data_IF_915754046073
#
_entry.id   IF_915754046073
#
_cell.length_a   1.000
_cell.length_b   1.000
_cell.length_c   1.000
_cell.angle_alpha   90.00
_cell.angle_beta   90.00
_cell.angle_gamma   90.00
#
_symmetry.space_group_name_H-M   'P 1'
#
loop_
_entity.id
_entity.type
_entity.pdbx_description
1 polymer ?
#
# COMPACT_ATOMS: atom_id res chain seq x y z
N UNK A 1 -5.35 -4.63 20.07
CA UNK A 1 -4.62 -4.63 19.45
C UNK A 1 -5.33 -4.99 18.19
N UNK A 2 -5.92 -4.39 16.94
CA UNK A 2 -6.07 -5.02 15.81
C UNK A 2 -4.92 -6.12 14.92
N UNK A 3 -5.33 -7.54 15.10
CA UNK A 3 -4.21 -8.75 14.50
C UNK A 3 -4.85 -9.09 13.46
N UNK A 4 -4.41 -9.19 11.66
CA UNK A 4 -4.62 -9.59 10.89
C UNK A 4 -3.51 -10.97 10.44
N UNK A 5 -3.07 -12.22 11.03
CA UNK A 5 -2.11 -13.19 10.54
C UNK A 5 -1.85 -13.73 9.38
N UNK A 6 -3.23 -13.66 7.94
CA UNK A 6 -2.87 -14.10 7.17
C UNK A 6 -2.44 -12.94 6.11
N UNK A 7 -2.36 -11.60 6.34
CA UNK A 7 -1.47 -10.57 5.56
C UNK A 7 0.08 -10.26 6.42
N UNK A 8 0.69 -10.62 5.41
CA UNK A 8 2.06 -9.78 6.05
C UNK A 8 1.93 -8.41 6.33
N UNK A 9 2.77 -8.34 7.40
CA UNK A 9 3.30 -6.58 7.54
C UNK A 9 1.83 -5.57 7.78
N UNK A 10 0.82 -6.02 8.18
CA UNK A 10 -0.19 -5.53 8.82
C UNK A 10 -0.07 -4.10 10.18
N UNK A 11 0.01 -3.18 10.01
CA UNK A 11 0.38 -2.29 10.96
C UNK A 11 -0.58 -1.44 11.06
N UNK A 12 -0.26 -0.26 12.15
CA UNK A 12 -0.90 1.00 12.35
C UNK A 12 0.44 1.65 11.89
N UNK A 13 0.24 2.69 10.60
CA UNK A 13 1.18 3.88 10.60
C UNK A 13 1.83 4.91 11.55
N UNK A 14 0.70 4.96 12.81
CA UNK A 14 0.68 5.92 13.94
C UNK A 14 2.15 5.80 14.58
N UNK A 15 2.35 4.27 14.52
CA UNK A 15 3.38 3.90 16.00
C UNK A 15 4.76 4.34 15.49
N UNK A 16 5.13 5.03 16.73
CA UNK A 16 6.41 5.69 16.55
C UNK A 16 6.44 7.20 16.34
N UNK A 17 4.73 7.98 15.88
CA UNK A 17 4.84 8.80 15.09
C UNK A 17 3.53 10.41 16.36
N UNK A 18 3.60 11.01 15.72
CA UNK A 18 2.43 11.92 16.10
C UNK A 18 1.29 11.88 15.76
N UNK A 19 0.86 11.19 14.97
CA UNK A 19 -0.51 10.73 14.01
C UNK A 19 -1.03 9.61 15.15
N UNK A 20 -2.87 10.38 14.64
CA UNK A 20 -3.76 9.92 15.28
C UNK A 20 -3.45 8.31 15.34
N UNK A 21 -3.54 7.77 16.51
CA UNK A 21 -3.62 6.06 16.24
C UNK A 21 -4.98 5.70 16.11
N UNK A 22 -4.78 4.26 15.30
CA UNK A 22 -5.78 3.53 14.36
C UNK A 22 -6.27 3.91 13.52
N UNK A 23 -6.02 4.94 12.87
CA UNK A 23 -6.76 5.56 11.48
C UNK A 23 -6.18 4.70 10.54
N UNK A 24 -4.56 4.69 10.14
CA UNK A 24 -4.06 4.71 8.74
C UNK A 24 -3.65 3.28 9.26
N UNK A 25 -3.43 2.03 8.07
CA UNK A 25 -3.09 0.81 8.45
C UNK A 25 -2.83 0.61 7.07
N UNK A 26 -1.09 0.23 7.21
CA UNK A 26 -0.45 -0.24 6.02
C UNK A 26 -0.18 -2.14 6.19
N UNK A 27 0.15 -2.42 4.94
CA UNK A 27 -0.12 -4.47 5.03
C UNK A 27 0.63 -4.36 3.17
N UNK A 28 1.10 -5.81 3.56
CA UNK A 28 0.92 -6.56 2.10
C UNK A 28 -0.29 -6.79 1.23
N UNK A 29 0.08 -7.23 -0.38
CA UNK A 29 -0.99 -7.54 -0.72
C UNK A 29 -2.07 -8.37 -0.27
N UNK A 30 -3.48 -7.75 -0.30
CA UNK A 30 -4.60 -8.50 0.74
C UNK A 30 -5.03 -10.01 0.25
N UNK A 31 -4.34 -10.45 -1.03
CA UNK A 31 -4.55 -11.64 -1.86
C UNK A 31 -4.56 -12.74 -0.97
N UNK A 32 -3.98 -12.96 0.11
CA UNK A 32 -3.94 -14.02 0.92
C UNK A 32 -4.84 -13.71 2.34
N UNK A 33 -5.89 -13.07 2.32
CA UNK A 33 -6.53 -12.76 2.96
C UNK A 33 -7.63 -14.06 3.56
N UNK A 34 -7.57 -14.72 4.47
CA UNK A 34 -8.85 -15.77 4.67
C UNK A 34 -10.16 -15.69 5.64
N UNK A 35 -10.55 -16.53 5.66
CA UNK A 35 -12.42 -16.14 5.87
C UNK A 35 -12.32 -15.18 7.39
N UNK A 36 -11.28 -15.53 8.38
CA UNK A 36 -11.62 -15.23 9.38
C UNK A 36 -11.15 -13.66 9.53
N UNK A 37 -9.90 -13.39 8.77
CA UNK A 37 -8.95 -11.81 9.20
C UNK A 37 -10.72 -11.30 8.12
N UNK A 38 -10.87 -11.51 6.90
CA UNK A 38 -12.17 -10.92 6.51
C UNK A 38 -12.86 -10.28 7.15
N UNK A 39 -13.36 -11.22 8.13
CA UNK A 39 -14.21 -10.34 9.21
C UNK A 39 -13.93 -9.63 9.96
N UNK A 40 -12.71 -10.31 10.53
CA UNK A 40 -11.89 -8.82 11.20
C UNK A 40 -12.00 -7.57 10.62
N UNK A 41 -10.98 -7.50 9.45
CA UNK A 41 -11.22 -6.45 8.60
C UNK A 41 -13.16 -5.37 8.19
N UNK A 42 -13.79 -6.41 8.28
CA UNK A 42 -15.67 -5.79 8.00
C UNK A 42 -15.48 -5.25 9.31
N UNK A 43 -15.96 -5.99 10.20
CA UNK A 43 -15.86 -5.35 11.67
C UNK A 43 -14.74 -3.91 12.00
N UNK A 44 -13.99 -3.97 11.33
CA UNK A 44 -13.25 -2.51 11.35
C UNK A 44 -13.97 -1.59 10.59
N UNK A 45 -15.09 -2.01 10.18
CA UNK A 45 -15.79 -0.88 8.40
C UNK A 45 -14.80 0.28 8.09
N UNK A 46 -13.45 -0.17 7.29
CA UNK A 46 -13.30 0.48 7.08
C UNK A 46 -13.86 1.71 5.89
N UNK A 47 -13.26 3.26 5.77
CA UNK A 47 -13.99 3.78 4.85
C UNK A 47 -13.48 3.78 3.81
N UNK A 48 -12.10 3.18 3.54
CA UNK A 48 -11.52 2.91 1.91
C UNK A 48 -10.30 1.66 2.44
N UNK A 49 -10.27 1.29 1.26
CA UNK A 49 -9.43 -0.15 0.87
C UNK A 49 -8.31 0.43 -0.19
N UNK A 50 -7.25 1.51 -0.10
CA UNK A 50 -6.44 1.50 -1.16
C UNK A 50 -5.42 0.55 -1.86
N UNK A 51 -5.45 0.25 -2.81
CA UNK A 51 -4.12 -0.75 -3.45
C UNK A 51 -3.30 0.09 -4.55
N UNK A 52 -2.08 0.26 -4.65
CA UNK A 52 -1.75 1.06 -5.20
C UNK A 52 -0.84 0.30 -6.17
N UNK A 53 -1.35 -0.78 -6.46
CA UNK A 53 -0.74 -1.51 -7.42
C UNK A 53 -1.29 -1.48 -8.70
N UNK A 54 -0.25 -1.65 -9.43
CA UNK A 54 -0.84 -1.56 -11.24
C UNK A 54 -1.65 -2.65 -11.54
N UNK A 55 -2.82 -2.08 -12.78
CA UNK A 55 -3.33 -3.51 -13.44
C UNK A 55 -3.20 -4.83 -13.09
N UNK A 56 -1.56 -4.99 -13.48
CA UNK A 56 -1.21 -6.20 -14.19
C UNK A 56 -0.63 -6.95 -13.07
N UNK A 57 -0.63 -6.26 -11.62
CA UNK A 57 0.04 -7.06 -10.73
C UNK A 57 -0.92 -7.23 -9.90
N UNK A 58 -2.30 -6.71 -9.84
CA UNK A 58 -3.74 -6.58 -9.65
C UNK A 58 -4.15 -8.18 -9.85
N UNK A 59 -4.30 -8.40 -11.69
CA UNK A 59 -4.27 -9.45 -11.98
C UNK A 59 -3.88 -11.00 -11.91
N UNK A 60 -2.48 -10.44 -11.42
CA UNK A 60 -2.01 -11.70 -11.30
C UNK A 60 -1.81 -12.03 -9.76
N UNK A 61 -2.29 -11.44 -8.74
CA UNK A 61 -3.04 -11.75 -7.45
C UNK A 61 -3.93 -10.59 -7.04
N UNK A 62 -5.26 -11.16 -7.10
CA UNK A 62 -6.21 -10.21 -6.71
C UNK A 62 -6.27 -9.71 -5.32
N UNK A 63 -6.91 -8.99 -4.97
CA UNK A 63 -7.33 -8.71 -3.36
C UNK A 63 -8.56 -9.99 -2.91
N UNK A 64 -8.54 -10.58 -1.97
CA UNK A 64 -9.62 -11.48 -1.61
C UNK A 64 -10.71 -10.62 -0.73
N UNK A 65 -11.18 -10.17 -1.14
CA UNK A 65 -12.37 -9.13 -0.34
C UNK A 65 -13.45 -9.64 -0.63
N UNK A 66 -14.23 -9.82 0.57
CA UNK A 66 -16.03 -10.30 0.45
C UNK A 66 -16.72 -8.88 -0.47
N UNK A 67 -17.92 -8.91 -0.33
CA UNK A 67 -18.67 -7.95 -1.28
C UNK A 67 -18.41 -6.90 -0.29
N UNK A 68 -19.44 -6.45 0.47
CA UNK A 68 -18.83 -5.62 1.45
C UNK A 68 -17.31 -5.18 1.39
N UNK A 69 -16.76 -5.58 1.48
CA UNK A 69 -15.34 -4.65 1.60
C UNK A 69 -14.59 -4.15 0.33
N UNK A 70 -14.78 -5.00 -1.03
CA UNK A 70 -15.50 -4.44 -2.62
C UNK A 70 -15.77 -3.18 -2.64
N UNK A 71 -17.07 -2.99 -1.98
CA UNK A 71 -17.71 -1.83 -1.80
C UNK A 71 -16.51 -0.48 -1.80
N UNK A 72 -15.78 -0.79 -1.18
CA UNK A 72 -14.53 0.16 -0.41
C UNK A 72 -12.86 0.15 -0.99
N UNK A 73 -13.24 -0.39 -2.26
CA UNK A 73 -11.80 -1.03 -2.49
C UNK A 73 -11.38 0.67 -3.42
N UNK A 74 -10.53 0.74 -3.38
CA UNK A 74 -9.97 1.86 -4.99
C UNK A 74 -8.68 1.77 -4.98
N UNK A 75 -8.40 1.40 -6.57
CA UNK A 75 -6.82 1.55 -7.03
C UNK A 75 -6.57 2.95 -6.90
N UNK A 76 -5.61 2.68 -6.87
CA UNK A 76 -4.60 3.96 -7.19
C UNK A 76 -3.33 3.76 -7.47
N UNK A 77 -3.18 3.57 -8.92
CA UNK A 77 -1.86 3.01 -9.48
C UNK A 77 -0.48 3.51 -9.59
N UNK A 78 0.58 3.09 -8.59
CA UNK A 78 1.50 3.93 -9.04
C UNK A 78 2.39 2.99 -9.69
N UNK A 79 2.87 2.92 -10.94
CA UNK A 79 3.71 2.06 -11.35
C UNK A 79 5.09 2.17 -11.02
N UNK A 80 5.49 0.95 -10.15
CA UNK A 80 6.71 0.15 -10.10
C UNK A 80 7.97 -0.24 -11.36
N UNK A 81 7.24 -0.02 -12.35
CA UNK A 81 7.59 -0.23 -13.45
C UNK A 81 9.12 0.36 -13.83
N UNK A 82 8.94 2.02 -13.08
CA UNK A 82 10.35 2.89 -13.26
C UNK A 82 11.24 2.21 -12.24
N UNK A 83 11.04 1.67 -11.09
CA UNK A 83 12.36 1.18 -10.33
C UNK A 83 12.51 0.04 -10.83
N UNK A 84 11.71 -0.80 -11.84
CA UNK A 84 12.21 -2.13 -12.15
C UNK A 84 13.45 -1.65 -13.56
N UNK A 85 12.79 -0.72 -14.06
CA UNK A 85 13.81 0.10 -15.32
C UNK A 85 14.88 0.69 -14.86
N UNK A 86 15.01 1.99 -13.27
CA UNK A 86 15.88 1.95 -12.80
C UNK A 86 16.79 0.81 -12.41
N UNK A 87 16.84 -0.25 -11.59
CA UNK A 87 17.56 -1.77 -11.50
C UNK A 87 18.05 -2.02 -12.87
N UNK A 88 17.44 -2.37 -13.53
CA UNK A 88 17.70 -3.00 -14.70
C UNK A 88 18.97 -1.97 -15.59
N UNK A 89 18.38 -0.56 -15.43
CA UNK A 89 19.79 0.24 -16.83
C UNK A 89 20.75 0.78 -16.10
N UNK A 90 20.95 0.73 -14.46
CA UNK A 90 22.34 0.90 -13.67
C UNK A 90 22.47 -0.80 -13.89
N UNK A 91 24.12 -0.70 -14.38
CA UNK A 91 25.08 -1.98 -14.47
C UNK A 91 25.49 -1.43 -12.81
N UNK A 92 25.35 -2.32 -12.02
CA UNK A 92 25.75 -2.60 -10.60
C UNK A 92 27.38 -2.74 -10.47
N UNK A 93 27.98 -1.63 -10.70
CA UNK A 93 29.33 -1.45 -10.72
C UNK A 93 29.95 -1.32 -9.03
N UNK A 94 30.43 -2.79 -9.04
CA UNK A 94 31.48 -2.98 -7.78
C UNK A 94 30.86 -2.22 -5.72
N UNK A 95 29.81 -1.35 -6.16
CA UNK A 95 29.75 -1.03 -4.78
C UNK A 95 27.91 -1.11 -4.60
N UNK A 96 27.96 -2.00 -4.48
CA UNK A 96 26.12 -2.63 -4.72
C UNK A 96 25.12 -2.00 -3.59
N UNK A 97 25.52 -1.64 -2.67
CA UNK A 97 24.82 -1.16 -1.41
C UNK A 97 24.64 0.16 -1.57
N UNK A 98 25.57 1.12 -2.03
CA UNK A 98 25.34 2.90 -2.55
C UNK A 98 24.37 2.78 -3.55
N UNK A 99 24.64 2.02 -4.67
CA UNK A 99 23.57 1.84 -5.81
C UNK A 99 22.04 2.06 -5.67
N UNK A 100 22.35 0.54 -4.48
CA UNK A 100 20.85 0.70 -4.42
C UNK A 100 20.40 1.45 -3.49
N UNK A 101 20.85 2.30 -2.25
CA UNK A 101 20.20 3.17 -1.54
C UNK A 101 19.78 4.12 -2.36
N UNK A 102 21.19 4.51 -3.25
CA UNK A 102 20.26 5.44 -4.22
C UNK A 102 19.66 5.18 -5.33
N UNK A 103 19.43 4.24 -5.49
CA UNK A 103 18.15 3.93 -6.60
C UNK A 103 16.58 3.94 -5.47
N UNK A 104 16.43 3.22 -4.89
CA UNK A 104 15.82 3.28 -3.43
C UNK A 104 15.00 4.63 -3.60
N UNK A 105 16.25 5.61 -3.12
CA UNK A 105 15.67 6.92 -2.62
C UNK A 105 15.39 7.92 -4.11
N UNK A 106 15.84 7.83 -5.20
CA UNK A 106 15.49 8.62 -6.50
C UNK A 106 14.01 7.77 -6.77
N UNK A 107 13.87 6.04 -6.82
CA UNK A 107 12.40 5.60 -6.68
C UNK A 107 11.08 6.74 -5.69
N UNK A 108 11.53 7.09 -4.64
CA UNK A 108 10.80 7.50 -3.35
C UNK A 108 10.39 8.65 -4.25
N UNK A 109 11.71 9.37 -4.50
CA UNK A 109 10.67 10.62 -4.94
C UNK A 109 10.15 10.53 -6.00
N UNK A 110 10.27 10.03 -7.26
CA UNK A 110 10.01 9.76 -8.66
C UNK A 110 7.74 9.17 -8.42
N UNK A 111 8.10 8.08 -7.24
CA UNK A 111 6.98 8.23 -6.76
C UNK A 111 6.01 9.08 -6.14
N UNK A 112 6.37 10.08 -5.51
CA UNK A 112 6.06 11.34 -5.47
C UNK A 112 5.70 12.26 -6.46
N UNK A 113 6.83 12.80 -6.93
CA UNK A 113 6.77 13.86 -8.12
C UNK A 113 6.12 13.58 -9.44
N UNK A 114 5.83 12.21 -9.96
CA UNK A 114 5.35 11.81 -11.16
C UNK A 114 4.04 11.16 -10.56
N UNK A 115 3.41 11.26 -9.31
CA UNK A 115 2.30 10.36 -9.19
C UNK A 115 1.45 11.71 -8.38
N UNK A 116 1.25 13.32 -8.30
CA UNK A 116 0.74 13.97 -7.85
C UNK A 116 -0.90 13.68 -8.00
N UNK A 117 -1.58 13.49 -8.60
CA UNK A 117 -2.83 13.29 -8.81
C UNK A 117 -3.03 11.86 -8.01
N UNK A 118 -2.56 11.21 -7.98
CA UNK A 118 -2.58 9.55 -6.88
C UNK A 118 -2.50 10.33 -5.13
N UNK A 119 -1.61 11.15 -5.43
CA UNK A 119 -1.67 11.44 -3.92
C UNK A 119 -2.69 12.32 -3.52
N UNK A 120 -2.71 13.62 -4.25
CA UNK A 120 -4.11 14.24 -4.20
C UNK A 120 -5.23 13.50 -4.09
N UNK A 121 -5.77 12.45 -4.68
CA UNK A 121 -6.63 11.75 -4.56
C UNK A 121 -6.93 10.95 -2.71
N UNK A 122 -5.38 10.19 -2.78
CA UNK A 122 -5.18 9.61 -1.19
C UNK A 122 -5.54 10.65 0.07
N UNK A 123 -4.91 11.47 -0.05
CA UNK A 123 -5.26 12.88 0.79
C UNK A 123 -6.81 13.12 0.84
N UNK A 124 -7.44 13.50 -0.23
CA UNK A 124 -8.77 13.79 -0.20
C UNK A 124 -10.04 12.84 0.32
N UNK A 125 -9.65 11.61 -0.11
CA UNK A 125 -9.79 10.04 0.81
C UNK A 125 -9.80 10.02 2.12
N UNK A 126 -8.33 10.48 2.57
CA UNK A 126 -7.73 10.76 4.35
C UNK A 126 -9.04 11.67 4.91
N UNK A 127 -9.16 12.96 4.47
CA UNK A 127 -10.03 14.01 5.01
C UNK A 127 -11.61 13.40 5.09
N UNK A 128 -11.90 12.94 4.06
CA UNK A 128 -13.72 12.27 3.43
C UNK A 128 -13.74 11.35 4.86
N UNK A 129 -12.65 10.77 5.41
CA UNK A 129 -12.89 9.28 6.25
C UNK A 129 -13.41 9.60 7.53
N UNK A 130 -13.68 10.86 7.70
CA UNK A 130 -14.27 11.51 8.96
C UNK A 130 -13.65 10.76 10.57
N UNK A 131 -12.37 10.17 11.10
CA UNK A 131 -11.70 9.44 11.59
C UNK A 131 -12.96 7.80 11.47
N UNK A 132 -12.79 7.20 10.38
CA UNK A 132 -12.62 6.49 9.72
C UNK A 132 -11.51 5.47 9.12
N UNK A 133 -11.42 4.41 9.63
CA UNK A 133 -9.79 3.36 9.13
C UNK A 133 -9.90 3.35 7.67
N UNK A 134 -8.32 3.63 7.33
CA UNK A 134 -7.69 3.26 6.03
C UNK A 134 -6.97 2.07 6.25
N UNK A 135 -6.91 1.75 4.86
CA UNK A 135 -6.26 0.32 4.78
C UNK A 135 -5.20 0.42 3.44
N UNK A 136 -4.54 0.74 3.47
CA UNK A 136 -3.20 0.55 1.76
C UNK A 136 -2.32 -0.43 2.04
N UNK A 137 -2.08 -0.43 0.66
CA UNK A 137 -1.09 -1.83 0.55
C UNK A 137 -0.71 -1.42 -1.16
N UNK A 138 0.75 -2.31 -1.22
CA UNK A 138 1.46 -2.41 -2.61
C UNK A 138 1.77 -3.83 -2.50
N UNK A 139 2.41 -3.93 -3.57
CA UNK A 139 2.71 -5.37 -4.03
C UNK A 139 4.08 -5.99 -2.91
N UNK A 140 4.73 -4.76 -2.60
CA UNK A 140 6.21 -5.27 -2.29
C UNK A 140 6.30 -4.98 -0.81
N UNK A 141 6.80 -6.26 -0.17
CA UNK A 141 6.99 -6.44 1.40
C UNK A 141 8.37 -5.39 1.49
N UNK A 142 7.81 -4.31 2.57
CA UNK A 142 9.01 -3.30 2.64
C UNK A 142 8.30 -2.79 4.32
#
# INVERSE_FOLDING_TARGET
>A
MISIESVSNFRDVSIGSKMKKNLLFRCAKLSTLNERDIRVVENLNPHAIIDFRDPKEIEKAPDNLSSKLLDKYINLPISASTLSRMVAQKEIDGDCVKSYEKVMEDSYRMYINNHKEVWTKFFEIMLQSRELQIIFHCYINV
#
